data_IF_678966121761
#
_entry.id   IF_678966121761
#
_cell.length_a   1.000
_cell.length_b   1.000
_cell.length_c   1.000
_cell.angle_alpha   90.00
_cell.angle_beta   90.00
_cell.angle_gamma   90.00
#
_symmetry.space_group_name_H-M   'P 1'
#
loop_
_entity.id
_entity.type
_entity.pdbx_description
1 polymer ?
#
# COMPACT_ATOMS: atom_id res chain seq x y z
N UNK A 1 32.91 1.14 -6.36
CA UNK A 1 32.15 1.98 -7.27
C UNK A 1 31.07 2.83 -6.53
N UNK A 2 31.00 4.07 -6.21
CA UNK A 2 30.76 5.09 -5.45
C UNK A 2 29.38 5.57 -6.40
N UNK A 3 27.91 5.07 -5.53
CA UNK A 3 26.85 5.64 -6.23
C UNK A 3 26.30 7.01 -5.74
N UNK A 4 26.54 7.83 -6.74
CA UNK A 4 26.35 8.99 -6.50
C UNK A 4 24.79 9.19 -6.75
N UNK A 5 23.96 9.57 -5.02
CA UNK A 5 22.71 9.91 -5.07
C UNK A 5 23.00 11.46 -5.23
N UNK A 6 22.42 12.32 -6.31
CA UNK A 6 22.16 13.78 -5.92
C UNK A 6 20.62 13.92 -5.43
N UNK A 7 20.90 14.14 -4.61
CA UNK A 7 19.37 14.70 -3.60
C UNK A 7 19.45 16.35 -4.16
N UNK A 8 17.91 16.74 -4.90
CA UNK A 8 17.70 18.11 -5.12
C UNK A 8 16.24 18.25 -4.05
N UNK A 9 16.65 19.37 -3.29
CA UNK A 9 15.35 19.69 -2.35
C UNK A 9 14.85 20.73 -3.30
N UNK A 10 13.78 20.70 -3.05
CA UNK A 10 12.99 21.73 -3.63
C UNK A 10 11.44 21.73 -2.75
N UNK A 11 11.10 22.74 -1.98
CA UNK A 11 10.49 23.02 -1.36
C UNK A 11 10.33 22.38 0.20
N UNK A 12 11.57 21.75 0.75
CA UNK A 12 11.92 21.46 2.00
C UNK A 12 11.87 19.98 2.05
N UNK A 13 11.20 19.45 0.92
CA UNK A 13 10.82 17.59 0.79
C UNK A 13 12.41 17.37 -0.29
N UNK A 14 12.86 15.97 -0.27
CA UNK A 14 13.70 15.36 -0.62
C UNK A 14 13.29 14.95 -2.17
N UNK A 15 13.66 14.66 -2.79
CA UNK A 15 13.45 14.41 -4.05
C UNK A 15 14.48 13.49 -4.22
N UNK A 16 13.89 11.96 -4.81
CA UNK A 16 15.19 11.12 -4.96
C UNK A 16 15.20 10.62 -6.55
N UNK A 17 16.33 10.35 -7.30
CA UNK A 17 16.16 10.01 -8.09
C UNK A 17 15.44 8.66 -8.70
N UNK A 18 14.76 9.00 -9.89
CA UNK A 18 14.30 7.65 -10.66
C UNK A 18 14.38 6.36 -10.89
N UNK A 19 15.69 5.80 -9.85
CA UNK A 19 16.03 4.81 -9.90
C UNK A 19 16.29 3.30 -8.77
N UNK A 20 15.90 4.13 -7.41
CA UNK A 20 16.51 2.59 -6.13
C UNK A 20 14.41 3.23 -6.02
N UNK A 21 13.91 1.99 -5.88
CA UNK A 21 12.28 1.73 -5.32
C UNK A 21 12.49 2.27 -3.91
N UNK A 22 11.54 3.03 -2.88
CA UNK A 22 11.53 3.42 -1.70
C UNK A 22 10.90 2.43 -0.76
N UNK A 23 11.52 2.19 0.31
CA UNK A 23 11.15 1.07 1.10
C UNK A 23 9.79 1.26 1.91
N UNK A 24 9.01 0.72 2.23
CA UNK A 24 7.79 0.77 2.94
C UNK A 24 8.01 2.01 3.87
N UNK A 25 8.72 2.36 4.49
CA UNK A 25 9.17 2.86 5.62
C UNK A 25 9.28 4.65 5.18
N UNK A 26 10.14 4.28 3.93
CA UNK A 26 10.98 5.45 3.15
C UNK A 26 9.60 6.06 2.51
N UNK A 27 8.63 5.53 2.03
CA UNK A 27 7.49 5.86 1.70
C UNK A 27 6.36 6.70 2.13
N UNK A 28 6.15 6.25 3.19
CA UNK A 28 5.69 7.08 4.68
C UNK A 28 6.45 8.14 4.96
N UNK A 29 7.13 8.30 5.43
CA UNK A 29 8.23 9.34 5.67
C UNK A 29 8.46 10.31 4.62
N UNK A 30 8.12 10.32 3.37
CA UNK A 30 8.29 11.12 2.10
C UNK A 30 6.97 11.57 1.96
N UNK A 31 5.99 10.41 2.20
CA UNK A 31 4.38 11.09 2.14
C UNK A 31 4.01 12.14 3.62
N UNK A 32 4.53 11.70 4.90
CA UNK A 32 4.14 12.69 5.85
C UNK A 32 5.03 13.65 6.03
N UNK A 33 4.88 14.80 7.24
CA UNK A 33 5.58 16.14 7.53
C UNK A 33 6.72 15.41 8.24
N UNK A 34 7.60 16.12 8.01
CA UNK A 34 8.93 15.72 8.63
C UNK A 34 8.63 15.63 10.04
N UNK A 35 9.09 14.48 10.77
CA UNK A 35 9.24 14.00 12.02
C UNK A 35 8.20 14.11 12.77
N UNK A 36 6.69 13.97 11.94
CA UNK A 36 5.39 13.80 12.52
C UNK A 36 4.67 11.94 12.58
N UNK A 37 5.44 11.05 11.93
CA UNK A 37 5.17 9.98 11.92
C UNK A 37 4.89 9.21 13.27
N UNK A 38 4.55 8.82 13.98
CA UNK A 38 3.87 7.53 14.54
C UNK A 38 3.51 6.29 14.76
N UNK A 39 4.62 5.32 14.37
CA UNK A 39 4.00 3.68 13.92
C UNK A 39 3.56 2.97 14.92
N UNK A 40 2.61 2.54 14.90
CA UNK A 40 1.68 1.71 15.41
C UNK A 40 1.65 -0.02 15.27
N UNK A 41 2.11 -0.85 15.97
CA UNK A 41 2.79 -1.87 15.93
C UNK A 41 3.86 -2.25 15.78
N UNK A 42 4.79 -1.73 15.84
CA UNK A 42 6.22 -2.05 15.26
C UNK A 42 7.03 -3.45 16.10
N UNK A 43 6.15 -3.45 17.05
CA UNK A 43 6.78 -4.56 17.92
C UNK A 43 5.92 -6.11 17.58
N UNK A 44 5.36 -6.01 16.64
CA UNK A 44 3.78 -7.17 16.37
C UNK A 44 5.00 -7.74 15.19
N UNK A 45 5.28 -9.32 15.26
CA UNK A 45 5.88 -9.95 14.50
C UNK A 45 4.88 -10.83 13.31
N UNK A 46 5.04 -11.59 12.51
CA UNK A 46 4.24 -12.58 11.88
C UNK A 46 4.07 -13.48 12.81
N UNK A 47 2.70 -14.12 12.81
CA UNK A 47 2.42 -15.79 13.36
C UNK A 47 2.31 -16.86 12.60
N UNK A 48 3.37 -17.51 12.46
CA UNK A 48 3.44 -18.85 11.61
C UNK A 48 3.54 -19.81 12.16
N UNK A 49 2.86 -20.72 12.58
CA UNK A 49 3.26 -21.81 13.11
C UNK A 49 3.36 -23.47 12.00
N UNK A 50 3.34 -23.35 10.91
CA UNK A 50 3.13 -24.04 9.76
C UNK A 50 4.51 -24.41 8.83
N UNK A 51 4.92 -25.19 8.58
CA UNK A 51 6.26 -25.64 7.32
C UNK A 51 7.45 -25.20 7.70
N UNK A 52 7.56 -25.05 9.61
CA UNK A 52 8.47 -25.03 9.63
C UNK A 52 9.20 -23.05 9.68
N UNK A 53 8.23 -22.38 9.28
CA UNK A 53 8.61 -21.02 9.24
C UNK A 53 8.44 -20.41 10.56
N UNK A 54 8.75 -20.79 11.60
CA UNK A 54 8.76 -19.91 13.01
C UNK A 54 10.30 -19.67 13.58
N UNK A 55 11.18 -20.07 12.09
CA UNK A 55 12.65 -19.39 12.30
C UNK A 55 12.81 -18.33 11.79
N UNK A 56 12.14 -17.83 10.94
CA UNK A 56 11.88 -16.80 10.10
C UNK A 56 11.49 -15.63 10.64
N UNK A 57 11.99 -14.83 11.18
CA UNK A 57 11.50 -13.39 12.06
C UNK A 57 11.18 -12.46 11.00
N UNK A 58 10.08 -11.85 10.99
CA UNK A 58 9.47 -11.20 9.88
C UNK A 58 9.24 -9.72 11.02
N UNK A 59 9.46 -8.70 11.12
CA UNK A 59 9.44 -7.75 11.58
C UNK A 59 8.04 -6.65 11.21
N UNK A 60 7.61 -6.48 11.68
CA UNK A 60 6.20 -5.87 11.67
C UNK A 60 5.10 -6.29 10.41
N UNK A 61 5.38 -8.01 10.27
CA UNK A 61 4.59 -8.72 9.48
C UNK A 61 4.58 -8.20 8.20
N UNK A 62 5.44 -7.71 7.79
CA UNK A 62 5.35 -7.03 6.23
C UNK A 62 4.62 -5.71 5.69
N UNK A 63 4.18 -5.43 7.07
CA UNK A 63 3.72 -3.97 6.72
C UNK A 63 3.79 -2.76 7.79
N UNK A 64 3.83 -1.78 7.54
CA UNK A 64 4.13 -0.33 8.32
C UNK A 64 3.03 0.19 8.37
N UNK A 65 2.33 0.38 9.96
CA UNK A 65 0.90 1.11 10.03
C UNK A 65 1.67 2.28 11.35
N UNK A 66 0.81 3.24 10.94
CA UNK A 66 0.85 4.37 11.70
C UNK A 66 0.21 5.45 11.30
N UNK A 67 0.64 6.82 11.78
CA UNK A 67 -0.80 7.93 11.68
C UNK A 67 0.74 9.02 11.54
N UNK A 68 0.12 10.29 11.09
CA UNK A 68 1.17 11.13 10.86
C UNK A 68 0.32 12.44 10.25
N UNK A 69 0.96 13.69 9.90
CA UNK A 69 0.63 14.37 9.19
C UNK A 69 1.45 15.07 8.23
N UNK A 70 -0.07 15.72 7.13
CA UNK A 70 -0.13 16.22 5.79
C UNK A 70 -0.42 17.33 5.98
N UNK A 71 0.53 18.41 5.60
CA UNK A 71 0.00 19.80 5.66
C UNK A 71 -0.79 20.20 7.61
N UNK A 72 -0.35 19.67 8.20
CA UNK A 72 -0.99 19.77 9.50
C UNK A 72 -1.86 18.77 10.30
N UNK A 73 -2.38 18.35 8.64
CA UNK A 73 -3.94 17.23 9.18
C UNK A 73 -3.49 16.19 9.34
N UNK A 74 -3.95 15.47 10.49
CA UNK A 74 -3.97 14.04 10.75
C UNK A 74 -3.90 12.78 9.54
N UNK A 75 -3.43 12.00 9.23
CA UNK A 75 -3.77 11.00 8.40
C UNK A 75 -3.17 9.64 9.13
N UNK A 76 -4.03 8.74 9.16
CA UNK A 76 -3.61 7.24 9.03
C UNK A 76 -3.24 6.77 7.98
N UNK A 77 -1.95 5.79 7.76
CA UNK A 77 -1.12 5.10 7.05
C UNK A 77 -0.94 4.08 7.20
N UNK A 78 -1.05 3.44 5.97
CA UNK A 78 -0.21 1.74 5.83
C UNK A 78 0.64 1.80 4.91
N UNK A 79 1.80 1.06 4.92
CA UNK A 79 2.66 0.65 3.63
C UNK A 79 3.00 -0.76 4.08
N UNK A 80 3.17 -1.31 2.86
CA UNK A 80 3.18 -2.67 2.40
C UNK A 80 4.95 -2.79 1.98
N UNK A 81 5.58 -3.91 2.36
CA UNK A 81 7.23 -3.83 2.80
C UNK A 81 7.32 -5.18 1.52
N UNK A 82 7.68 -5.19 0.30
CA UNK A 82 7.47 -5.88 -0.69
C UNK A 82 8.65 -6.70 -0.49
N UNK A 83 9.83 -6.29 -0.22
CA UNK A 83 11.27 -6.60 0.67
C UNK A 83 10.35 -8.02 1.99
N UNK A 84 9.60 -7.61 2.77
CA UNK A 84 8.94 -8.87 4.08
C UNK A 84 7.93 -9.60 3.24
N UNK A 85 8.74 -10.76 3.01
CA UNK A 85 7.71 -12.07 2.35
C UNK A 85 6.78 -11.14 1.25
N UNK A 86 7.17 -10.24 -0.06
CA UNK A 86 6.76 -9.64 -0.68
C UNK A 86 5.35 -9.52 -0.66
N UNK A 87 5.49 -8.84 0.65
CA UNK A 87 4.74 -7.56 1.25
C UNK A 87 3.05 -8.44 1.44
N UNK A 88 3.31 -9.78 1.23
CA UNK A 88 2.05 -10.68 1.61
C UNK A 88 1.24 -10.61 2.59
N UNK A 89 -0.02 -10.08 2.68
CA UNK A 89 -0.74 -10.56 3.31
C UNK A 89 -1.20 -11.78 4.38
N UNK A 90 -1.00 -11.76 5.97
CA UNK A 90 -1.01 -12.83 6.48
C UNK A 90 -1.83 -12.33 7.91
N UNK A 91 -2.27 -13.34 9.01
CA UNK A 91 -3.50 -12.85 10.04
C UNK A 91 -2.65 -11.64 10.97
N UNK A 92 -1.49 -11.48 11.11
CA UNK A 92 -0.73 -9.68 11.97
C UNK A 92 -0.38 -8.96 10.78
N UNK A 93 -0.53 -9.20 9.48
CA UNK A 93 -0.80 -7.64 9.11
C UNK A 93 -1.77 -7.48 8.90
N UNK A 94 -3.21 -8.07 8.85
CA UNK A 94 -4.63 -7.75 8.52
C UNK A 94 -4.68 -7.13 9.57
N UNK A 95 -4.46 -7.67 11.04
CA UNK A 95 -4.60 -7.25 12.37
C UNK A 95 -3.90 -6.23 12.76
N UNK A 96 -3.04 -5.80 12.02
CA UNK A 96 -2.50 -4.23 11.98
C UNK A 96 -3.39 -3.34 11.23
N UNK A 97 -3.29 -3.94 9.66
CA UNK A 97 -4.44 -2.57 9.16
C UNK A 97 -6.05 -2.62 9.72
N UNK A 98 -6.89 -3.46 10.07
CA UNK A 98 -8.05 -3.51 10.88
C UNK A 98 -7.75 -2.38 12.18
N UNK A 99 -6.79 -2.35 13.06
CA UNK A 99 -7.01 -1.89 14.22
C UNK A 99 -6.39 -0.32 13.93
N UNK A 100 -5.66 0.19 12.77
CA UNK A 100 -5.35 1.35 12.08
C UNK A 100 -6.81 1.89 11.71
N UNK A 101 -7.84 1.13 11.01
CA UNK A 101 -8.98 1.64 10.30
C UNK A 101 -9.81 1.97 11.42
N UNK A 102 -9.88 1.11 12.77
CA UNK A 102 -10.82 1.41 14.28
C UNK A 102 -10.21 2.85 14.46
N UNK A 103 -8.99 3.04 14.45
CA UNK A 103 -8.36 4.20 14.93
C UNK A 103 -8.54 5.46 14.09
N UNK A 104 -8.29 5.55 12.81
CA UNK A 104 -8.73 6.71 12.04
C UNK A 104 -10.61 6.82 11.80
N UNK A 105 -11.23 6.07 11.90
CA UNK A 105 -12.93 5.97 12.22
C UNK A 105 -13.12 6.76 13.19
N UNK A 106 -12.31 6.63 14.51
CA UNK A 106 -12.79 7.16 15.60
C UNK A 106 -12.02 8.52 15.53
N UNK A 107 -11.10 8.69 14.73
CA UNK A 107 -10.32 9.97 14.70
C UNK A 107 -10.86 10.99 13.42
N UNK A 108 -11.80 10.38 12.78
CA UNK A 108 -12.29 11.22 11.65
C UNK A 108 -11.41 11.58 10.54
N UNK A 109 -10.41 10.81 10.70
CA UNK A 109 -9.17 11.35 9.48
C UNK A 109 -8.95 9.91 8.74
N UNK A 110 -8.45 10.49 7.25
CA UNK A 110 -8.42 9.73 5.88
C UNK A 110 -7.78 8.38 6.27
N UNK A 111 -7.40 7.45 5.85
CA UNK A 111 -6.60 6.28 5.58
C UNK A 111 -5.91 6.47 4.34
N UNK A 112 -4.61 6.18 4.52
CA UNK A 112 -3.82 6.06 2.74
C UNK A 112 -3.49 4.67 2.94
N UNK A 113 -3.53 3.90 1.85
CA UNK A 113 -3.14 2.19 2.00
C UNK A 113 -1.91 2.51 0.72
N UNK A 114 -0.27 2.52 1.00
CA UNK A 114 0.83 2.34 0.32
C UNK A 114 0.96 1.03 0.02
N UNK A 115 0.24 0.64 -1.60
CA UNK A 115 0.36 -0.80 -1.95
C UNK A 115 1.61 -1.52 -2.08
N UNK A 116 2.41 -2.70 -2.24
CA UNK A 116 3.18 -3.59 -2.46
C UNK A 116 3.05 -4.78 -2.31
N UNK A 117 1.73 -5.44 -2.83
CA UNK A 117 2.09 -6.91 -2.42
C UNK A 117 1.64 -8.15 -3.07
N UNK A 118 1.86 -9.24 -3.00
CA UNK A 118 2.00 -10.16 -3.81
C UNK A 118 0.65 -11.02 -3.96
N UNK A 119 0.00 -10.74 -2.30
CA UNK A 119 -1.39 -11.06 -2.55
C UNK A 119 -1.74 -11.65 -1.00
N UNK A 120 -1.94 -12.47 -1.25
CA UNK A 120 -2.55 -13.96 0.07
C UNK A 120 -1.23 -14.55 0.58
N UNK A 121 -0.68 -14.56 1.63
CA UNK A 121 0.48 -15.62 2.64
C UNK A 121 -0.23 -16.60 2.76
N UNK A 122 0.14 -17.32 1.52
CA UNK A 122 -0.39 -18.88 1.17
C UNK A 122 0.44 -19.67 2.30
N UNK A 123 1.65 -19.51 3.14
CA UNK A 123 1.40 -20.33 4.14
C UNK A 123 0.27 -20.05 5.54
N UNK A 124 -0.51 -18.99 5.74
CA UNK A 124 -0.71 -19.25 6.37
C UNK A 124 -2.74 -19.41 6.46
N UNK A 125 -2.70 -19.75 5.23
CA UNK A 125 -3.85 -20.51 4.11
C UNK A 125 -5.11 -19.47 4.92
N UNK A 126 -6.11 -20.49 5.30
CA UNK A 126 -7.24 -20.14 6.14
C UNK A 126 -7.03 -18.40 7.12
N UNK A 127 -6.14 -18.48 7.79
CA UNK A 127 -5.95 -17.25 8.69
C UNK A 127 -5.90 -16.23 7.91
N UNK A 128 -4.76 -16.32 6.69
CA UNK A 128 -4.80 -15.24 5.91
C UNK A 128 -6.22 -14.93 4.68
N UNK A 129 -6.89 -15.85 4.61
CA UNK A 129 -8.06 -15.65 3.69
C UNK A 129 -9.03 -14.88 4.74
N UNK A 130 -9.07 -15.32 6.19
CA UNK A 130 -10.17 -14.46 7.45
C UNK A 130 -9.42 -12.99 7.19
N UNK A 131 -8.21 -12.94 7.43
CA UNK A 131 -7.69 -11.33 7.36
C UNK A 131 -7.93 -10.70 5.78
N UNK A 132 -8.02 -10.96 4.93
CA UNK A 132 -8.17 -10.61 4.10
C UNK A 132 -9.70 -10.30 4.38
N UNK A 133 -10.84 -10.66 4.45
CA UNK A 133 -12.18 -10.93 4.77
C UNK A 133 -12.23 -9.57 5.93
N UNK A 134 -11.38 -9.33 6.99
CA UNK A 134 -11.57 -8.59 8.35
C UNK A 134 -11.00 -7.28 7.81
N UNK A 135 -10.16 -7.23 6.40
CA UNK A 135 -9.61 -5.46 6.01
C UNK A 135 -10.95 -4.97 5.30
N UNK A 136 -11.52 -6.38 4.17
CA UNK A 136 -12.61 -5.35 3.15
C UNK A 136 -13.79 -5.26 4.39
N UNK A 137 -14.29 -6.00 5.69
CA UNK A 137 -15.32 -5.29 6.65
C UNK A 137 -14.80 -4.00 6.84
N UNK A 138 -13.63 -3.84 7.31
CA UNK A 138 -13.25 -2.55 7.66
C UNK A 138 -13.41 -1.43 6.54
N UNK A 139 -12.84 -1.60 5.72
CA UNK A 139 -13.23 -0.93 4.29
C UNK A 139 -14.68 -0.22 4.40
N UNK A 140 -15.22 -1.53 3.93
CA UNK A 140 -16.85 -1.25 4.06
C UNK A 140 -17.45 -0.36 5.35
N UNK A 141 -17.18 -0.87 6.34
CA UNK A 141 -17.75 -0.01 7.81
C UNK A 141 -17.33 1.77 7.28
N UNK A 142 -15.84 1.54 6.74
CA UNK A 142 -15.67 3.35 6.76
C UNK A 142 -16.12 4.00 5.70
N UNK A 143 -16.51 3.28 4.69
CA UNK A 143 -16.84 3.92 3.83
C UNK A 143 -18.14 5.03 4.16
N UNK A 144 -17.71 6.09 3.13
CA UNK A 144 -18.69 7.35 3.79
C UNK A 144 -18.76 7.87 5.18
N UNK A 145 -17.59 7.61 5.92
CA UNK A 145 -17.35 7.83 7.20
C UNK A 145 -16.20 8.37 7.14
N UNK A 146 -14.83 8.31 6.10
CA UNK A 146 -13.60 9.02 6.20
C UNK A 146 -13.28 8.41 5.12
N UNK A 147 -12.32 9.40 4.30
CA UNK A 147 -12.22 8.96 2.93
C UNK A 147 -11.07 8.14 2.54
N UNK A 148 -10.98 7.10 1.88
CA UNK A 148 -10.15 5.89 1.92
C UNK A 148 -9.25 6.48 0.32
N UNK A 149 -7.74 6.38 0.33
CA UNK A 149 -6.90 6.47 -0.49
C UNK A 149 -6.02 5.21 -0.80
N UNK A 150 -6.03 4.22 -2.26
CA UNK A 150 -5.34 3.33 -2.09
C UNK A 150 -3.90 3.84 -3.22
N UNK A 151 -2.93 3.18 -3.05
CA UNK A 151 -1.86 3.91 -3.98
C UNK A 151 -0.89 2.67 -4.50
N UNK A 152 -0.69 2.29 -5.70
CA UNK A 152 -0.11 1.28 -5.97
C UNK A 152 1.21 1.05 -6.13
N UNK A 153 1.94 1.22 -5.56
CA UNK A 153 3.51 1.25 -5.73
C UNK A 153 4.42 -0.08 -6.52
N UNK A 154 3.88 -0.81 -6.27
CA UNK A 154 4.38 -2.09 -7.03
C UNK A 154 3.36 -3.05 -7.26
N UNK A 155 3.58 -4.28 -6.88
CA UNK A 155 2.55 -5.20 -7.21
C UNK A 155 1.19 -5.19 -6.19
N UNK A 156 -0.26 -5.06 -6.81
CA UNK A 156 -1.39 -5.33 -5.96
C UNK A 156 -2.38 -6.38 -7.01
N UNK A 157 -1.86 -7.80 -5.83
CA UNK A 157 -2.12 -8.95 -6.87
C UNK A 157 -3.51 -9.38 -5.86
N UNK A 158 -4.14 -10.07 -6.86
CA UNK A 158 -4.66 -11.19 -6.12
C UNK A 158 -6.42 -10.15 -5.39
N UNK A 159 -6.83 -11.14 -4.22
CA UNK A 159 -7.61 -10.70 -3.64
C UNK A 159 -7.15 -8.91 -2.81
N UNK A 160 -6.17 -8.61 -2.91
CA UNK A 160 -5.59 -7.12 -2.77
C UNK A 160 -6.24 -5.96 -3.85
N UNK A 161 -6.51 -6.52 -4.83
CA UNK A 161 -7.04 -6.07 -6.14
C UNK A 161 -8.59 -5.54 -5.80
N UNK A 162 -8.95 -6.33 -5.10
CA UNK A 162 -10.20 -5.62 -4.67
C UNK A 162 -10.34 -5.06 -3.80
N UNK A 163 -9.57 -4.99 -2.76
CA UNK A 163 -9.26 -3.78 -1.56
C UNK A 163 -9.03 -2.23 -2.21
N UNK A 164 -8.11 -2.46 -3.29
CA UNK A 164 -7.65 -1.16 -3.80
C UNK A 164 -9.21 -0.77 -4.24
N UNK A 165 -9.96 -1.28 -4.91
CA UNK A 165 -10.73 -0.92 -5.76
C UNK A 165 -12.17 -0.54 -4.87
N UNK A 166 -11.91 -0.94 -3.24
CA UNK A 166 -13.10 -0.75 -2.14
C UNK A 166 -12.53 1.04 -1.80
N UNK A 167 -11.43 1.38 -2.15
CA UNK A 167 -11.15 2.95 -1.57
C UNK A 167 -11.73 3.70 -2.62
N UNK A 168 -12.28 4.72 -1.74
CA UNK A 168 -12.88 5.99 -2.78
C UNK A 168 -11.83 6.89 -4.03
N UNK A 169 -10.54 6.54 -3.72
CA UNK A 169 -9.49 7.01 -4.90
C UNK A 169 -8.76 6.45 -5.11
N UNK A 170 -8.03 6.14 -5.95
CA UNK A 170 -7.10 4.66 -6.76
C UNK A 170 -5.80 5.34 -7.39
N UNK A 171 -4.44 5.81 -6.72
CA UNK A 171 -3.52 6.00 -7.48
C UNK A 171 -2.74 4.84 -7.90
N UNK A 172 -2.05 5.06 -8.62
CA UNK A 172 -0.93 4.04 -9.51
C UNK A 172 -0.01 4.23 -10.09
N UNK A 173 1.43 3.74 -9.96
CA UNK A 173 2.70 4.36 -10.31
C UNK A 173 2.63 3.53 -11.58
N UNK A 174 3.53 4.73 -13.01
CA UNK A 174 3.21 3.66 -14.37
C UNK A 174 3.33 2.19 -14.18
N UNK A 175 4.60 1.80 -13.69
CA UNK A 175 5.52 0.32 -14.16
C UNK A 175 4.69 -0.38 -12.92
N UNK A 176 3.62 -0.10 -11.92
CA UNK A 176 2.78 -1.36 -11.13
C UNK A 176 1.93 -2.01 -11.58
N UNK A 177 1.64 -2.85 -11.15
CA UNK A 177 0.40 -4.44 -11.81
C UNK A 177 -0.48 -4.43 -10.41
N UNK A 178 -1.55 -4.16 -10.94
CA UNK A 178 -2.88 -4.37 -10.67
C UNK A 178 -3.96 -5.31 -11.33
N UNK A 179 -4.08 -6.53 -10.59
CA UNK A 179 -4.73 -7.55 -10.85
C UNK A 179 -5.54 -8.51 -9.94
N UNK A 180 -6.77 -9.22 -10.12
CA UNK A 180 -7.05 -9.93 -9.92
C UNK A 180 -6.25 -11.46 -9.68
N UNK A 181 -6.24 -11.90 -11.25
CA UNK A 181 -5.78 -13.12 -11.67
C UNK A 181 -4.22 -12.45 -12.47
N UNK A 182 -3.45 -13.40 -12.14
CA UNK A 182 -2.06 -13.52 -12.88
C UNK A 182 -1.98 -12.74 -14.27
N UNK A 183 -1.48 -12.38 -14.90
CA UNK A 183 -1.78 -11.77 -16.41
C UNK A 183 -0.78 -13.48 -16.60
N UNK A 184 -1.29 -13.49 -18.16
CA UNK A 184 -1.26 -14.98 -18.78
C UNK A 184 -1.62 -16.06 -17.64
N UNK A 185 -2.40 -15.71 -16.64
CA UNK A 185 -3.35 -17.41 -16.01
C UNK A 185 -4.07 -17.35 -16.76
N UNK A 186 -4.73 -17.21 -17.43
CA UNK A 186 -6.21 -17.11 -18.18
C UNK A 186 -5.52 -17.66 -19.72
N UNK A 187 -6.67 -18.64 -20.01
CA UNK A 187 -6.37 -18.78 -21.33
C UNK A 187 -7.18 -17.58 -22.34
N UNK A 188 -6.21 -17.18 -22.91
CA UNK A 188 -6.57 -16.01 -23.93
C UNK A 188 -6.02 -14.47 -23.22
N UNK A 189 -5.86 -14.22 -22.21
CA UNK A 189 -5.20 -12.89 -21.24
C UNK A 189 -3.67 -13.20 -21.38
N UNK A 190 -3.10 -12.56 -22.54
CA UNK A 190 -2.07 -12.71 -23.08
C UNK A 190 -1.11 -11.14 -22.63
N UNK A 191 0.02 -11.01 -22.06
CA UNK A 191 0.37 -9.78 -22.01
C UNK A 191 1.01 -8.94 -23.61
N UNK A 192 1.25 -10.01 -24.23
CA UNK A 192 1.50 -9.57 -25.61
C UNK A 192 0.97 -9.28 -26.58
N UNK A 193 -0.41 -8.98 -26.52
CA UNK A 193 -1.54 -8.37 -26.57
C UNK A 193 -2.06 -7.22 -26.11
N UNK A 194 -2.40 -7.23 -24.71
CA UNK A 194 -2.80 -6.65 -23.93
C UNK A 194 -2.25 -6.97 -22.85
N UNK A 195 -1.73 -5.81 -22.03
CA UNK A 195 -1.31 -6.22 -20.30
C UNK A 195 -2.37 -5.59 -19.44
N UNK A 196 -3.37 -6.49 -18.91
CA UNK A 196 -4.91 -5.57 -18.61
C UNK A 196 -4.34 -5.52 -16.83
N UNK A 197 -2.60 -5.76 -16.84
CA UNK A 197 -2.04 -5.84 -15.04
C UNK A 197 -1.76 -4.33 -15.04
N UNK A 198 -1.52 -3.57 -16.12
CA UNK A 198 -0.63 -2.09 -16.52
C UNK A 198 -1.48 -1.08 -16.32
N UNK A 199 -1.19 0.20 -15.70
CA UNK A 199 -1.42 1.16 -15.00
C UNK A 199 -2.56 2.02 -16.77
N UNK A 200 -1.89 1.92 -17.80
CA UNK A 200 -2.42 2.44 -18.66
C UNK A 200 -4.15 1.59 -18.89
N UNK A 201 -3.98 0.34 -19.07
CA UNK A 201 -5.01 -0.32 -19.08
C UNK A 201 -6.17 -0.11 -17.83
N UNK A 202 -5.66 0.01 -16.39
CA UNK A 202 -6.46 0.33 -15.49
C UNK A 202 -7.10 1.45 -15.55
N UNK A 203 -6.24 2.50 -16.28
CA UNK A 203 -6.77 4.12 -15.64
C UNK A 203 -8.32 3.90 -16.87
N UNK A 204 -7.68 3.60 -18.66
CA UNK A 204 -8.95 3.37 -19.49
C UNK A 204 -10.22 2.32 -18.50
N UNK A 205 -10.24 1.34 -18.03
CA UNK A 205 -11.06 0.29 -17.29
C UNK A 205 -11.63 1.54 -16.02
N UNK A 206 -11.67 2.91 -16.06
CA UNK A 206 -11.53 3.38 -14.78
C UNK A 206 -11.49 2.59 -13.25
N UNK A 207 -10.58 1.81 -13.44
CA UNK A 207 -10.54 1.17 -11.77
C UNK A 207 -9.40 2.22 -11.16
N UNK A 208 -8.32 2.94 -12.02
CA UNK A 208 -7.64 4.03 -11.53
C UNK A 208 -7.59 5.26 -11.72
N UNK A 209 -7.94 6.25 -10.82
CA UNK A 209 -8.25 7.31 -11.17
C UNK A 209 -7.16 8.06 -11.71
N UNK A 210 -5.63 8.13 -10.98
CA UNK A 210 -4.75 9.06 -11.67
C UNK A 210 -3.32 8.09 -11.69
N UNK A 211 -2.74 8.02 -12.39
CA UNK A 211 -1.26 7.32 -13.16
C UNK A 211 -0.28 8.34 -12.72
N UNK A 212 0.76 7.58 -12.26
CA UNK A 212 1.51 8.84 -11.94
C UNK A 212 3.09 7.80 -12.89
N UNK A 213 4.33 8.70 -13.32
CA UNK A 213 5.73 8.42 -13.78
C UNK A 213 6.35 7.41 -12.69
N UNK A 214 6.26 7.77 -11.87
CA UNK A 214 7.28 7.42 -10.78
C UNK A 214 6.38 7.26 -8.95
N UNK A 215 7.53 7.23 -8.15
CA UNK A 215 7.28 6.77 -6.70
C UNK A 215 6.70 7.95 -6.11
N UNK A 216 7.88 9.33 -6.53
CA UNK A 216 8.09 10.74 -5.89
C UNK A 216 6.96 11.37 -6.70
N UNK A 217 6.58 11.29 -7.62
CA UNK A 217 5.35 11.99 -8.27
C UNK A 217 3.82 11.49 -7.68
N UNK A 218 4.06 10.41 -7.77
CA UNK A 218 2.80 9.54 -6.47
C UNK A 218 2.52 9.87 -5.54
N UNK A 219 3.37 9.96 -4.40
CA UNK A 219 3.75 10.82 -3.60
C UNK A 219 3.12 12.23 -3.11
N UNK A 220 4.06 13.15 -4.13
CA UNK A 220 3.95 14.20 -4.01
C UNK A 220 1.95 14.50 -4.46
N UNK A 221 1.43 13.87 -5.86
CA UNK A 221 -0.35 13.91 -6.11
C UNK A 221 -0.57 13.85 -4.82
N UNK A 222 -0.69 12.30 -4.09
CA UNK A 222 -1.28 12.42 -2.72
C UNK A 222 -1.20 13.10 -2.02
N UNK A 223 -0.31 13.89 -1.77
CA UNK A 223 -0.11 14.98 -0.66
C UNK A 223 -1.07 16.21 -0.91
N UNK A 224 -0.89 16.27 -2.20
CA UNK A 224 -1.78 17.64 -3.02
C UNK A 224 -3.33 17.29 -2.86
N UNK A 225 -3.49 15.94 -2.94
CA UNK A 225 -4.90 15.51 -3.22
C UNK A 225 -5.25 15.41 -1.69
N UNK A 226 -4.60 15.22 -0.93
CA UNK A 226 -5.15 14.98 0.70
C UNK A 226 -5.76 16.75 1.34
N UNK A 227 -4.97 17.33 0.48
CA UNK A 227 -4.92 18.97 0.85
C UNK A 227 -6.49 19.34 0.37
N UNK A 228 -6.95 18.98 -0.49
CA UNK A 228 -8.61 19.34 -0.79
C UNK A 228 -9.65 18.30 0.20
N UNK A 229 -9.37 17.34 0.48
CA UNK A 229 -10.02 16.44 1.81
C UNK A 229 -10.88 17.38 2.95
N UNK A 230 -12.06 17.47 3.19
CA UNK A 230 -12.39 18.51 4.28
C UNK A 230 -11.93 17.84 5.48
#
# INVERSE_FOLDING_TARGET
SEKNCYNIIIHGGLIMSNEAKLSARERIEALVDANSFDEIGALITKRSTDFNMQEKSVPGDGVVTGYGLIDGSVVYVYSQDAASVGGSIGEMHAKKICNMYDMAMKAGAPVIGLIDCAGLRLQEATDALNGFGSIYAKQVEASGLIPQISAVFGTCGGGLAVSSVLSDFTFMEKGAKLFVNSPNALCGNYTDKCDTSGADFQSTANTVDFVCEGEAELIAQIRDFVSYLP
#
